data_IF_693105054986
#
_entry.id   IF_693105054986
#
_cell.length_a   1.000
_cell.length_b   1.000
_cell.length_c   1.000
_cell.angle_alpha   90.00
_cell.angle_beta   90.00
_cell.angle_gamma   90.00
#
_symmetry.space_group_name_H-M   'P 1'
#
loop_
_entity.id
_entity.type
_entity.pdbx_description
1 polymer ?
#
# COMPACT_ATOMS: atom_id res chain seq x y z
N UNK A 1 -29.71 3.26 59.70
CA UNK A 1 -28.49 2.72 59.39
C UNK A 1 -28.71 2.57 57.54
N UNK A 2 -27.80 3.93 56.95
CA UNK A 2 -27.84 4.45 55.76
C UNK A 2 -27.02 3.47 54.36
N UNK A 3 -27.16 2.31 53.50
CA UNK A 3 -26.87 1.96 52.40
C UNK A 3 -25.08 1.95 51.84
N UNK A 4 -23.97 1.42 52.37
CA UNK A 4 -22.38 1.65 51.63
C UNK A 4 -22.45 0.70 50.35
N UNK A 5 -23.79 0.52 50.03
CA UNK A 5 -23.70 -0.17 48.53
C UNK A 5 -23.38 0.52 46.92
N UNK A 6 -23.20 1.60 47.16
CA UNK A 6 -23.16 2.16 45.62
C UNK A 6 -21.73 2.25 45.30
N UNK A 7 -20.78 2.38 46.39
CA UNK A 7 -19.47 2.75 46.34
C UNK A 7 -18.32 1.71 45.74
N UNK A 8 -18.86 0.20 46.04
CA UNK A 8 -18.22 -0.96 45.37
C UNK A 8 -18.44 -1.42 43.85
N UNK A 9 -20.01 -0.82 43.59
CA UNK A 9 -20.37 -1.08 42.39
C UNK A 9 -19.14 -0.26 41.10
N UNK A 10 -19.33 0.95 41.44
CA UNK A 10 -18.24 1.97 40.04
C UNK A 10 -16.59 1.56 40.71
N UNK A 11 -16.20 1.27 41.97
CA UNK A 11 -14.88 0.81 41.80
C UNK A 11 -14.73 -0.69 40.84
N UNK A 12 -15.22 -1.54 41.26
CA UNK A 12 -15.27 -2.78 40.14
C UNK A 12 -15.33 -2.45 38.41
N UNK A 13 -16.24 -1.26 38.06
CA UNK A 13 -16.32 -0.61 36.85
C UNK A 13 -15.21 -0.17 36.47
N UNK A 14 -14.82 0.73 37.07
CA UNK A 14 -13.03 0.98 36.72
C UNK A 14 -12.39 0.28 36.22
N UNK A 15 -12.12 -0.36 37.77
CA UNK A 15 -11.38 -1.93 37.51
C UNK A 15 -10.88 -2.48 36.87
N UNK A 16 -12.84 -3.35 35.77
CA UNK A 16 -12.73 -3.99 34.30
C UNK A 16 -12.93 -2.96 33.61
N UNK A 17 -13.00 -1.58 33.50
CA UNK A 17 -12.78 -0.84 32.26
C UNK A 17 -11.23 -0.81 32.28
N UNK A 18 -9.79 -0.66 33.26
CA UNK A 18 -8.91 -0.70 33.02
C UNK A 18 -8.24 -1.95 32.58
N UNK A 19 -8.60 -3.08 33.25
CA UNK A 19 -7.95 -4.34 32.58
C UNK A 19 -8.55 -4.46 31.05
N UNK A 20 -9.54 -4.22 31.40
CA UNK A 20 -10.75 -4.59 29.49
C UNK A 20 -9.52 -3.48 28.25
N UNK A 21 -9.14 -2.49 28.98
CA UNK A 21 -8.53 -1.84 27.71
C UNK A 21 -7.26 -2.04 27.96
N UNK A 22 -6.32 -2.67 28.75
CA UNK A 22 -5.24 -3.10 28.98
C UNK A 22 -5.26 -4.45 28.34
N UNK A 23 -6.04 -5.10 28.42
CA UNK A 23 -5.96 -6.05 27.49
C UNK A 23 -6.63 -5.92 25.96
N UNK A 24 -7.19 -5.06 25.54
CA UNK A 24 -7.27 -4.64 24.25
C UNK A 24 -5.64 -3.77 23.80
N UNK A 25 -5.25 -3.12 24.36
CA UNK A 25 -4.27 -2.79 24.28
C UNK A 25 -2.71 -3.68 23.69
N UNK A 26 -3.41 -4.57 24.57
CA UNK A 26 -1.78 -5.79 24.10
C UNK A 26 -2.13 -6.66 23.04
N UNK A 27 -3.57 -7.09 23.22
CA UNK A 27 -4.38 -8.16 21.72
C UNK A 27 -3.84 -7.42 20.63
N UNK A 28 -4.51 -5.91 20.28
CA UNK A 28 -4.14 -5.07 18.96
C UNK A 28 -2.94 -4.61 19.34
N UNK A 29 -1.80 -4.66 19.85
CA UNK A 29 -0.41 -5.14 19.94
C UNK A 29 0.03 -5.88 19.09
N UNK A 30 -0.17 -7.17 20.09
CA UNK A 30 0.23 -8.54 19.41
C UNK A 30 0.05 -8.73 17.73
N UNK A 31 -1.49 -7.96 17.80
CA UNK A 31 -1.86 -8.75 16.16
C UNK A 31 -1.18 -8.01 15.26
N UNK A 32 -1.16 -6.65 16.03
CA UNK A 32 -0.65 -5.22 14.37
C UNK A 32 1.09 -6.08 14.53
N UNK A 33 1.97 -6.24 15.59
CA UNK A 33 3.26 -6.14 15.67
C UNK A 33 3.17 -7.67 15.00
N UNK A 34 2.72 -8.43 14.85
CA UNK A 34 2.55 -10.27 14.48
C UNK A 34 2.50 -10.04 12.91
N UNK A 35 1.61 -8.99 12.51
CA UNK A 35 1.29 -8.92 11.10
C UNK A 35 2.25 -8.16 10.46
N UNK A 36 2.95 -7.16 10.97
CA UNK A 36 4.26 -6.31 10.94
C UNK A 36 5.38 -7.28 10.81
N UNK A 37 5.49 -8.41 11.15
CA UNK A 37 7.04 -8.71 11.51
C UNK A 37 6.53 -10.19 9.97
N UNK A 38 5.37 -10.77 9.91
CA UNK A 38 4.88 -11.56 8.82
C UNK A 38 5.10 -10.44 7.54
N UNK A 39 5.22 -9.60 7.50
CA UNK A 39 4.92 -8.72 6.30
C UNK A 39 6.39 -8.38 5.65
N UNK A 40 7.19 -7.83 6.66
CA UNK A 40 8.22 -7.54 7.17
C UNK A 40 9.35 -8.93 6.68
N UNK A 41 9.00 -9.78 6.89
CA UNK A 41 9.62 -10.86 6.61
C UNK A 41 9.08 -11.26 5.05
N UNK A 42 8.17 -11.42 4.31
CA UNK A 42 7.79 -11.64 3.33
C UNK A 42 8.56 -10.35 1.76
N UNK A 43 8.09 -9.20 2.52
CA UNK A 43 8.70 -8.18 1.73
C UNK A 43 10.45 -8.25 1.32
N UNK A 44 11.09 -8.57 2.54
CA UNK A 44 12.58 -9.21 2.97
C UNK A 44 12.84 -10.14 1.96
N UNK A 45 12.22 -11.22 1.41
CA UNK A 45 12.12 -12.57 0.67
C UNK A 45 11.79 -12.17 -1.11
N UNK A 46 11.03 -11.23 -0.83
CA UNK A 46 10.75 -10.66 -2.36
C UNK A 46 11.68 -9.61 -2.65
N UNK A 47 12.29 -8.89 -1.78
CA UNK A 47 13.44 -8.21 -2.45
C UNK A 47 14.75 -8.60 -2.42
N UNK A 48 15.27 -9.90 -2.02
CA UNK A 48 15.90 -10.68 -2.32
C UNK A 48 15.60 -11.78 -3.64
N UNK A 49 14.77 -11.93 -3.99
CA UNK A 49 14.33 -12.40 -5.26
C UNK A 49 14.42 -11.92 -6.27
N UNK A 50 14.05 -10.17 -6.17
CA UNK A 50 13.85 -9.55 -7.13
C UNK A 50 14.95 -9.56 -7.27
N UNK A 51 15.98 -8.97 -6.34
CA UNK A 51 17.04 -7.69 -6.76
C UNK A 51 17.69 -9.35 -7.53
N UNK A 52 18.28 -9.93 -6.87
CA UNK A 52 18.84 -11.37 -7.61
C UNK A 52 18.55 -11.52 -8.81
N UNK A 53 17.23 -11.91 -9.74
CA UNK A 53 16.99 -12.31 -10.70
C UNK A 53 17.36 -11.71 -11.38
N UNK A 54 16.94 -9.86 -11.43
CA UNK A 54 17.45 -8.78 -11.87
C UNK A 54 18.63 -8.85 -11.91
N UNK A 55 19.64 -9.15 -11.13
CA UNK A 55 20.65 -8.15 -11.25
C UNK A 55 21.73 -9.53 -12.44
N UNK A 56 20.79 -10.71 -12.44
CA UNK A 56 20.75 -11.43 -13.70
C UNK A 56 20.52 -12.04 -14.91
N UNK A 57 19.73 -10.73 -15.07
CA UNK A 57 18.95 -10.36 -16.35
C UNK A 57 19.82 -10.19 -17.44
N UNK A 58 19.98 -10.29 -18.61
CA UNK A 58 20.57 -9.61 -19.73
C UNK A 58 20.17 -8.74 -20.31
N UNK A 59 20.25 -7.42 -19.85
CA UNK A 59 19.64 -6.14 -19.76
C UNK A 59 20.71 -5.04 -20.31
N UNK A 60 20.70 -3.87 -21.40
CA UNK A 60 21.35 -3.27 -22.31
C UNK A 60 22.37 -2.04 -20.89
N UNK A 61 23.72 -1.82 -20.90
CA UNK A 61 24.37 -1.33 -19.85
C UNK A 61 23.86 0.27 -19.58
N UNK A 62 23.61 0.88 -20.30
CA UNK A 62 23.03 1.88 -20.41
C UNK A 62 21.35 2.51 -19.60
N UNK A 63 20.45 1.45 -19.80
CA UNK A 63 19.45 1.32 -18.89
C UNK A 63 19.66 2.21 -17.05
N UNK A 64 18.72 2.52 -16.83
CA UNK A 64 18.10 3.19 -15.59
C UNK A 64 17.40 1.90 -14.90
N UNK A 65 17.12 1.74 -13.60
CA UNK A 65 16.24 0.65 -12.78
C UNK A 65 15.15 1.16 -13.64
N UNK A 66 14.08 2.36 -13.68
CA UNK A 66 12.86 2.46 -14.16
C UNK A 66 12.68 1.89 -15.56
N UNK A 67 13.66 2.30 -16.69
CA UNK A 67 13.59 1.44 -18.21
C UNK A 67 13.89 0.27 -18.04
N UNK A 68 14.47 -0.57 -16.88
CA UNK A 68 14.60 -2.32 -16.83
C UNK A 68 13.49 -2.39 -16.54
N UNK A 69 12.54 -1.97 -15.60
CA UNK A 69 11.28 -2.69 -15.22
C UNK A 69 9.79 -2.55 -16.08
N UNK A 70 10.54 -1.61 -17.09
CA UNK A 70 9.43 -1.86 -18.23
C UNK A 70 9.84 -2.35 -19.46
N UNK A 71 10.78 -3.36 -19.43
CA UNK A 71 11.62 -3.77 -20.50
C UNK A 71 10.80 -5.56 -20.32
N UNK A 72 10.12 -5.91 -21.28
CA UNK A 72 9.16 -7.23 -21.59
C UNK A 72 10.11 -8.27 -20.80
N UNK A 73 11.04 -8.64 -20.87
CA UNK A 73 11.79 -9.74 -20.20
C UNK A 73 11.63 -9.49 -18.56
N UNK A 74 11.49 -8.25 -18.32
CA UNK A 74 11.51 -8.04 -16.77
C UNK A 74 9.76 -8.12 -16.12
N UNK A 75 9.62 -7.63 -16.90
CA UNK A 75 7.87 -7.65 -16.79
C UNK A 75 7.19 -9.01 -16.98
N UNK A 76 7.74 -10.10 -17.75
CA UNK A 76 7.28 -11.44 -17.65
C UNK A 76 7.68 -12.44 -16.76
N UNK A 77 8.78 -11.91 -16.24
CA UNK A 77 9.48 -12.88 -15.18
C UNK A 77 9.87 -12.15 -13.77
N UNK A 78 10.02 -11.35 -13.87
CA UNK A 78 10.43 -10.68 -12.71
C UNK A 78 9.01 -10.60 -12.08
N UNK A 79 8.96 -8.82 -12.32
CA UNK A 79 8.01 -7.68 -12.02
C UNK A 79 7.05 -6.77 -12.69
N UNK A 80 5.76 -6.79 -12.68
CA UNK A 80 5.22 -6.23 -13.54
C UNK A 80 3.60 -5.49 -12.51
N UNK A 81 3.73 -4.07 -12.37
CA UNK A 81 2.76 -3.26 -11.58
C UNK A 81 1.41 -3.64 -11.63
N UNK A 82 1.20 -3.74 -13.00
CA UNK A 82 -0.24 -4.36 -13.50
C UNK A 82 -0.95 -5.40 -12.41
N UNK A 83 0.09 -6.50 -12.06
CA UNK A 83 -0.27 -7.45 -11.55
C UNK A 83 -0.42 -7.74 -10.28
N UNK A 84 -0.17 -6.44 -9.64
CA UNK A 84 -0.98 -5.46 -7.91
C UNK A 84 -2.41 -5.80 -7.82
N UNK A 85 -3.06 -5.56 -9.28
CA UNK A 85 -4.64 -5.35 -9.18
C UNK A 85 -5.10 -6.76 -9.84
N UNK A 86 -5.86 -7.73 -9.04
CA UNK A 86 -6.68 -8.24 -9.58
C UNK A 86 -8.42 -8.23 -9.51
N UNK A 87 -8.98 -8.60 -10.57
CA UNK A 87 -10.13 -7.81 -10.78
C UNK A 87 -11.27 -9.78 -10.42
N UNK A 88 -11.69 -9.95 -9.01
CA UNK A 88 -11.94 -11.05 -8.71
C UNK A 88 -13.62 -11.25 -9.52
N UNK A 89 -14.14 -10.17 -9.93
CA UNK A 89 -15.17 -10.29 -10.42
C UNK A 89 -15.39 -10.70 -11.43
N UNK A 90 -14.01 -10.48 -12.37
CA UNK A 90 -14.08 -10.58 -13.36
C UNK A 90 -13.13 -12.65 -13.52
N UNK A 91 -12.79 -12.38 -12.96
CA UNK A 91 -11.83 -13.71 -12.30
C UNK A 91 -12.86 -14.83 -11.96
N UNK A 92 -13.85 -14.46 -11.18
CA UNK A 92 -14.95 -15.39 -11.12
C UNK A 92 -15.79 -15.94 -11.94
N UNK A 93 -16.16 -14.66 -12.86
CA UNK A 93 -16.68 -15.35 -14.38
C UNK A 93 -16.19 -16.17 -15.42
N UNK A 94 -15.35 -15.64 -15.78
CA UNK A 94 -13.90 -16.60 -16.28
C UNK A 94 -13.55 -18.30 -15.92
N UNK A 95 -13.67 -18.13 -15.03
CA UNK A 95 -13.45 -19.32 -13.68
C UNK A 95 -14.10 -19.23 -12.14
N UNK A 96 -15.27 -19.98 -12.34
CA UNK A 96 -16.23 -19.94 -11.24
C UNK A 96 -15.43 -20.63 -9.72
N UNK A 97 -15.04 -21.55 -10.11
CA UNK A 97 -14.33 -22.67 -9.66
C UNK A 97 -12.79 -22.22 -8.70
N UNK A 98 -12.10 -21.09 -9.17
CA UNK A 98 -10.65 -20.97 -9.01
C UNK A 98 -10.09 -20.60 -8.01
N UNK A 99 -8.88 -20.91 -7.46
CA UNK A 99 -8.37 -20.42 -6.45
C UNK A 99 -7.09 -19.55 -6.84
N UNK A 100 -6.91 -18.32 -5.91
CA UNK A 100 -6.15 -17.69 -6.32
C UNK A 100 -4.55 -18.12 -5.78
N UNK A 101 -4.21 -18.98 -5.18
CA UNK A 101 -3.20 -19.23 -4.65
C UNK A 101 -2.92 -20.14 -5.50
N UNK A 102 -3.45 -21.46 -6.25
CA UNK A 102 -3.36 -22.04 -7.32
C UNK A 102 -3.13 -21.90 -8.52
N UNK A 103 -4.22 -21.17 -8.68
CA UNK A 103 -4.68 -20.72 -10.56
C UNK A 103 -4.15 -19.47 -10.89
N UNK A 104 -3.98 -18.56 -9.95
CA UNK A 104 -3.72 -17.34 -10.50
C UNK A 104 -2.22 -16.89 -10.16
N UNK A 105 -1.72 -17.20 -9.02
CA UNK A 105 -0.36 -16.33 -7.91
C UNK A 105 0.98 -17.28 -9.00
N UNK A 106 1.01 -18.74 -9.26
CA UNK A 106 1.73 -19.05 -10.46
C UNK A 106 2.21 -18.51 -11.31
N UNK A 107 1.01 -17.79 -12.50
CA UNK A 107 0.98 -17.13 -13.60
C UNK A 107 2.01 -15.63 -13.53
N UNK A 108 1.60 -15.45 -12.39
CA UNK A 108 2.35 -14.13 -11.68
C UNK A 108 4.05 -13.77 -11.92
N UNK A 109 4.93 -12.74 -12.23
CA UNK A 109 6.09 -13.12 -12.27
C UNK A 109 6.65 -12.92 -10.64
N UNK A 110 7.49 -13.73 -10.38
CA UNK A 110 8.51 -14.02 -9.56
C UNK A 110 8.36 -12.75 -8.23
N UNK A 111 8.63 -12.19 -8.41
CA UNK A 111 8.32 -10.69 -7.29
C UNK A 111 6.68 -10.76 -7.48
N UNK A 112 5.37 -10.68 -7.85
CA UNK A 112 4.64 -10.32 -7.78
C UNK A 112 4.16 -11.87 -6.93
N UNK A 113 4.53 -12.91 -7.30
CA UNK A 113 4.15 -14.25 -6.62
C UNK A 113 4.75 -14.06 -4.98
N UNK A 114 5.58 -13.86 -4.94
CA UNK A 114 6.14 -13.09 -3.24
C UNK A 114 4.78 -12.22 -2.55
N UNK A 115 4.91 -11.33 -3.34
CA UNK A 115 3.62 -10.00 -2.86
C UNK A 115 2.47 -10.58 -2.65
N UNK A 116 2.13 -11.42 -3.36
CA UNK A 116 0.34 -11.88 -3.26
C UNK A 116 0.05 -12.15 -2.18
N UNK A 117 0.81 -12.62 -1.13
CA UNK A 117 0.32 -12.78 0.18
C UNK A 117 -0.08 -11.93 1.12
N UNK A 118 0.58 -10.77 0.67
CA UNK A 118 0.20 -9.33 1.13
C UNK A 118 -0.97 -8.73 0.76
N UNK A 119 -1.68 -9.34 -0.40
CA UNK A 119 -2.87 -8.50 -0.97
C UNK A 119 -4.45 -8.40 0.11
N UNK A 120 -4.85 -7.92 -0.52
CA UNK A 120 -5.43 -7.21 0.56
C UNK A 120 -7.34 -7.46 -0.82
N UNK A 121 -8.20 -8.14 -0.16
CA UNK A 121 -9.71 -8.08 -0.48
C UNK A 121 -9.98 -6.78 -0.27
N UNK A 122 -10.39 -5.49 -1.12
CA UNK A 122 -10.76 -4.69 -1.21
C UNK A 122 -12.38 -4.60 -2.56
N UNK A 123 -13.26 -3.82 -2.00
CA UNK A 123 -14.56 -3.82 -2.48
C UNK A 123 -14.81 -1.94 -3.19
N UNK A 124 -14.16 -1.79 -4.54
CA UNK A 124 -14.63 -0.77 -4.70
C UNK A 124 -15.81 -0.11 -5.79
N UNK A 125 -16.06 0.90 -5.81
CA UNK A 125 -16.92 1.58 -6.41
C UNK A 125 -16.82 2.11 -7.84
N UNK A 126 -16.81 1.06 -8.80
CA UNK A 126 -16.20 2.10 -10.34
C UNK A 126 -17.47 2.95 -11.04
N UNK A 127 -17.01 4.36 -11.11
CA UNK A 127 -17.65 5.12 -11.63
C UNK A 127 -17.62 4.77 -12.80
N UNK A 128 -17.24 4.08 -13.45
CA UNK A 128 -17.33 3.52 -15.54
C UNK A 128 -18.19 2.84 -15.67
N UNK A 129 -19.16 2.46 -14.48
CA UNK A 129 -19.80 1.20 -14.95
C UNK A 129 -21.19 2.44 -14.45
N UNK A 130 -21.42 3.16 -15.57
CA UNK A 130 -22.15 3.91 -15.37
C UNK A 130 -23.64 3.12 -15.03
N UNK A 131 -24.83 3.20 -13.94
CA UNK A 131 -25.96 2.86 -13.60
C UNK A 131 -26.35 3.35 -15.20
N UNK A 132 -26.95 2.17 -15.87
CA UNK A 132 -28.03 2.20 -16.36
C UNK A 132 -29.32 2.40 -15.88
N UNK A 133 -30.51 2.98 -15.57
CA UNK A 133 -31.44 3.83 -14.82
C UNK A 133 -32.54 3.19 -13.88
N UNK A 134 -31.87 1.78 -13.71
CA UNK A 134 -32.32 0.72 -12.76
C UNK A 134 -31.17 -0.17 -12.65
N UNK A 135 -29.90 0.08 -12.74
CA UNK A 135 -28.85 -1.16 -12.31
C UNK A 135 -27.98 -0.76 -10.81
N UNK A 136 -28.08 -1.26 -9.71
CA UNK A 136 -27.33 -0.92 -8.81
C UNK A 136 -25.98 -0.47 -9.22
N UNK A 137 -25.04 0.39 -8.67
CA UNK A 137 -23.79 0.27 -8.50
C UNK A 137 -22.85 -0.56 -8.60
N UNK A 138 -22.22 -0.96 -10.08
CA UNK A 138 -20.92 -2.02 -10.17
C UNK A 138 -20.19 -1.39 -9.41
N UNK A 139 -20.06 -2.92 -8.54
CA UNK A 139 -18.89 -2.68 -7.22
C UNK A 139 -17.91 -3.91 -7.72
N UNK A 140 -16.48 -3.70 -8.15
CA UNK A 140 -15.15 -4.34 -8.38
C UNK A 140 -15.02 -5.18 -7.17
N UNK A 141 -14.73 -6.26 -7.19
CA UNK A 141 -14.21 -6.81 -6.34
C UNK A 141 -12.66 -6.98 -6.14
N UNK A 142 -11.93 -6.44 -5.81
CA UNK A 142 -10.35 -6.24 -6.47
C UNK A 142 -9.88 -7.19 -4.97
N UNK A 143 -8.58 -7.93 -5.52
CA UNK A 143 -7.69 -8.30 -4.82
C UNK A 143 -5.98 -7.88 -5.45
N UNK A 144 -5.66 -6.75 -4.29
CA UNK A 144 -4.91 -5.84 -4.71
C UNK A 144 -3.73 -5.61 -3.44
N UNK A 145 -2.57 -5.33 -3.85
CA UNK A 145 -1.48 -4.77 -3.18
C UNK A 145 -1.93 -3.72 -1.96
N UNK A 146 -1.87 -3.20 -0.92
CA UNK A 146 -2.32 -2.01 -0.17
C UNK A 146 -1.50 -1.04 -0.35
N UNK A 147 -2.15 0.19 -0.52
CA UNK A 147 -1.70 1.32 -1.29
C UNK A 147 -2.73 1.96 -1.32
N UNK A 148 -2.98 3.58 -2.30
CA UNK A 148 -3.68 4.05 -2.69
C UNK A 148 -3.99 3.34 -4.11
N UNK A 149 -5.53 3.38 -4.32
CA UNK A 149 -5.74 2.59 -5.68
C UNK A 149 -5.92 3.83 -6.76
N UNK A 150 -5.00 4.23 -7.80
CA UNK A 150 -5.23 4.91 -9.21
C UNK A 150 -5.44 3.85 -10.70
N UNK A 151 -5.98 4.90 -11.01
CA UNK A 151 -6.54 5.06 -12.13
C UNK A 151 -5.22 4.99 -13.13
N UNK A 152 -4.80 4.23 -14.07
CA UNK A 152 -3.89 4.21 -14.29
C UNK A 152 -3.99 5.39 -15.95
N UNK A 153 -3.12 6.28 -16.20
CA UNK A 153 -3.15 7.30 -17.57
C UNK A 153 -3.25 6.32 -19.00
N UNK A 154 -4.32 6.39 -19.36
CA UNK A 154 -4.61 5.61 -20.75
C UNK A 154 -3.29 6.10 -21.97
N UNK A 155 -2.26 7.48 -21.60
CA UNK A 155 -1.15 7.86 -22.87
C UNK A 155 -0.12 7.28 -22.37
N UNK A 156 -0.55 6.13 -21.33
CA UNK A 156 0.78 4.84 -21.34
C UNK A 156 0.56 3.74 -22.00
N UNK A 157 0.70 3.51 -23.19
CA UNK A 157 0.07 2.82 -24.21
C UNK A 157 1.09 1.42 -23.47
N UNK A 158 0.59 0.28 -23.52
CA UNK A 158 1.60 -0.85 -23.32
C UNK A 158 2.55 -1.09 -24.68
N UNK A 159 3.42 -0.79 -24.61
CA UNK A 159 4.41 -0.99 -25.54
C UNK A 159 5.04 -2.47 -25.50
N UNK A 160 4.65 -3.02 -24.13
CA UNK A 160 5.50 -4.24 -24.28
C UNK A 160 5.26 -5.77 -24.75
N UNK A 161 4.04 -5.61 -25.55
CA UNK A 161 3.38 -6.60 -26.36
C UNK A 161 2.70 -8.20 -25.66
N UNK A 162 2.49 -7.83 -24.17
CA UNK A 162 2.34 -8.84 -23.11
C UNK A 162 0.79 -8.94 -23.17
N UNK A 163 0.25 -10.12 -23.50
CA UNK A 163 -0.91 -10.32 -23.22
C UNK A 163 -1.74 -10.41 -21.92
N UNK A 164 -2.41 -9.73 -21.52
CA UNK A 164 -3.24 -9.89 -20.09
C UNK A 164 -4.05 -10.66 -19.93
N UNK A 165 -4.42 -11.78 -19.10
CA UNK A 165 -6.06 -11.94 -18.75
C UNK A 165 -6.80 -11.08 -18.56
N UNK A 166 -8.05 -10.96 -18.62
CA UNK A 166 -9.10 -10.16 -18.70
C UNK A 166 -8.99 -9.70 -17.39
N UNK A 167 -9.06 -10.70 -15.96
CA UNK A 167 -8.67 -10.48 -14.56
C UNK A 167 -8.23 -9.67 -13.96
N UNK A 168 -6.95 -9.23 -14.82
CA UNK A 168 -5.86 -8.42 -14.88
C UNK A 168 -6.08 -7.05 -14.71
N UNK A 169 -6.49 -6.35 -13.59
CA UNK A 169 -6.68 -5.14 -13.86
C UNK A 169 -5.83 -4.00 -14.62
N UNK A 170 -5.56 -3.87 -15.55
CA UNK A 170 -4.59 -3.24 -16.20
C UNK A 170 -5.22 -1.64 -16.06
N UNK A 171 -6.07 -1.22 -15.82
CA UNK A 171 -6.60 0.04 -16.08
C UNK A 171 -6.55 0.48 -14.50
N UNK A 172 -5.70 -0.19 -13.21
CA UNK A 172 -5.24 0.60 -11.99
C UNK A 172 -3.55 0.55 -12.11
N UNK A 173 -3.36 1.21 -11.10
CA UNK A 173 -2.04 1.12 -10.28
C UNK A 173 -2.08 1.51 -8.25
N UNK A 174 -1.04 0.68 -8.09
CA UNK A 174 -1.11 0.90 -6.98
C UNK A 174 0.16 1.89 -6.76
N UNK A 175 0.10 2.86 -5.95
CA UNK A 175 0.90 3.67 -5.31
C UNK A 175 1.04 3.73 -3.64
N UNK A 176 1.98 3.93 -3.14
CA UNK A 176 1.63 4.37 -1.77
C UNK A 176 2.13 5.57 -1.33
N UNK A 177 1.34 6.24 -0.58
CA UNK A 177 1.75 7.78 0.18
C UNK A 177 1.85 6.99 1.54
N UNK A 178 3.70 8.09 0.98
CA UNK A 178 4.60 8.05 2.46
C UNK A 178 4.39 9.62 3.13
N UNK A 179 3.76 9.45 3.98
CA UNK A 179 3.47 10.65 4.72
C UNK A 179 4.75 11.30 5.77
N UNK A 180 5.25 12.03 4.82
CA UNK A 180 6.28 13.12 5.22
C UNK A 180 6.80 14.09 6.37
N UNK A 181 5.17 14.80 6.59
CA UNK A 181 4.89 15.41 7.84
C UNK A 181 3.23 16.32 7.77
N UNK A 182 2.90 16.52 9.10
CA UNK A 182 1.74 16.84 8.85
C UNK A 182 1.56 18.96 8.83
N UNK A 183 0.67 19.08 8.01
CA UNK A 183 1.01 20.32 7.54
C UNK A 183 0.55 21.22 9.64
N UNK A 184 1.21 22.87 9.38
CA UNK A 184 1.18 23.42 10.42
C UNK A 184 -0.16 23.74 11.22
N UNK A 185 0.06 23.71 12.35
CA UNK A 185 -1.22 23.33 12.90
C UNK A 185 -1.17 22.33 13.93
N UNK A 186 0.53 21.55 13.75
CA UNK A 186 0.79 21.28 14.94
C UNK A 186 0.63 21.42 16.45
N UNK A 187 -0.32 20.39 17.17
CA UNK A 187 -0.69 20.89 18.38
C UNK A 187 -2.10 21.81 18.57
N UNK A 188 -2.80 22.04 17.72
CA UNK A 188 -4.18 22.94 17.21
C UNK A 188 -5.35 22.15 16.59
N UNK A 189 -4.80 20.44 15.98
CA UNK A 189 -5.96 19.90 15.36
C UNK A 189 -6.40 19.88 14.00
N UNK A 190 -5.76 21.02 13.18
CA UNK A 190 -6.30 20.83 12.04
C UNK A 190 -5.68 20.87 10.92
N UNK A 191 -4.41 20.08 10.74
CA UNK A 191 -3.63 19.68 9.91
C UNK A 191 -3.72 18.40 8.76
N UNK A 192 -4.06 18.58 7.30
CA UNK A 192 -4.20 17.24 6.78
C UNK A 192 -2.89 17.24 6.80
N UNK A 193 -2.45 16.07 6.14
CA UNK A 193 -1.20 15.33 5.48
C UNK A 193 -0.31 15.69 4.80
N UNK A 194 0.76 16.00 4.97
CA UNK A 194 1.88 16.45 3.40
C UNK A 194 2.55 14.93 2.83
N UNK A 195 2.69 14.49 2.09
CA UNK A 195 2.55 12.81 1.16
C UNK A 195 3.54 13.39 0.21
N UNK A 196 4.38 11.64 -0.13
CA UNK A 196 5.49 11.66 -0.81
C UNK A 196 5.14 10.80 -1.94
N UNK A 197 4.61 10.20 -2.46
CA UNK A 197 4.28 9.18 -3.76
C UNK A 197 5.93 8.51 -3.57
N UNK A 198 5.35 7.51 -3.38
CA UNK A 198 6.51 5.90 -3.46
C UNK A 198 5.97 4.91 -3.79
N UNK A 199 6.51 4.03 -5.53
CA UNK A 199 6.28 2.73 -5.94
C UNK A 199 6.10 1.70 -4.79
N UNK A 200 5.73 0.72 -5.01
CA UNK A 200 5.64 -0.78 -4.20
C UNK A 200 7.41 -1.11 -4.60
N UNK A 201 7.63 -1.04 -5.98
CA UNK A 201 9.17 -1.51 -6.09
C UNK A 201 9.67 -0.13 -6.87
N UNK A 202 10.67 0.24 -5.69
CA UNK A 202 11.68 1.27 -6.60
C UNK A 202 13.22 1.11 -6.04
N UNK A 203 14.53 1.65 -6.66
CA UNK A 203 15.26 1.79 -6.68
C UNK A 203 16.02 2.52 -5.42
N UNK A 204 16.91 2.03 -5.16
CA UNK A 204 17.75 2.80 -3.55
C UNK A 204 18.61 3.71 -4.38
N UNK A 205 18.19 4.36 -4.48
CA UNK A 205 19.14 5.91 -5.67
C UNK A 205 19.09 7.32 -4.23
N UNK A 206 20.39 8.21 -4.71
CA UNK A 206 20.34 9.21 -4.00
C UNK A 206 20.41 10.38 -5.05
N UNK A 207 19.74 10.99 -5.56
CA UNK A 207 19.40 11.83 -6.79
C UNK A 207 20.79 12.80 -6.64
N UNK A 208 21.12 13.67 -5.08
CA UNK A 208 22.29 14.11 -5.17
C UNK A 208 23.31 13.31 -5.38
N UNK A 209 23.40 12.44 -4.48
CA UNK A 209 25.42 11.78 -4.79
C UNK A 209 25.17 10.26 -5.41
N UNK A 210 24.20 9.92 -5.79
CA UNK A 210 24.34 8.78 -6.35
C UNK A 210 22.78 8.50 -7.43
N UNK A 211 22.58 9.32 -8.52
CA UNK A 211 21.55 8.84 -9.30
C UNK A 211 21.81 7.65 -10.21
N UNK A 212 20.35 7.01 -10.00
CA UNK A 212 20.48 5.61 -10.72
C UNK A 212 21.98 4.79 -10.86
N UNK A 213 21.74 3.72 -9.59
CA UNK A 213 22.66 2.93 -9.22
C UNK A 213 22.73 1.52 -10.38
N UNK A 214 21.90 1.21 -10.98
CA UNK A 214 21.86 0.44 -11.74
C UNK A 214 22.18 0.08 -13.09
N UNK A 215 22.16 1.52 -13.79
CA UNK A 215 22.87 2.13 -14.96
C UNK A 215 24.70 1.64 -14.88
N UNK A 216 25.40 1.21 -15.84
CA UNK A 216 26.67 1.03 -15.98
C UNK A 216 27.27 2.33 -16.48
N UNK A 217 26.87 3.05 -16.96
CA UNK A 217 26.87 4.65 -17.15
C UNK A 217 27.47 6.04 -16.17
N UNK A 218 26.41 5.33 -15.19
CA UNK A 218 26.74 5.63 -13.63
C UNK A 218 27.69 6.61 -13.27
N UNK A 219 28.16 7.73 -13.49
CA UNK A 219 29.55 8.65 -12.89
C UNK A 219 29.60 8.14 -11.69
N UNK A 220 29.28 7.69 -10.75
CA UNK A 220 29.64 6.73 -9.53
C UNK A 220 29.96 5.72 -9.68
N UNK A 221 31.29 6.04 -10.47
CA UNK A 221 32.00 4.10 -10.62
C UNK A 221 32.04 3.07 -9.33
N UNK A 222 31.82 3.76 -7.51
CA UNK A 222 32.04 2.71 -6.89
C UNK A 222 31.15 2.06 -6.19
N UNK A 223 29.67 2.84 -7.39
CA UNK A 223 28.60 2.32 -6.78
C UNK A 223 27.32 1.59 -7.97
N UNK A 224 27.79 1.89 -9.59
CA UNK A 224 27.35 1.72 -10.82
C UNK A 224 27.15 0.20 -10.61
N UNK A 225 26.15 0.02 -12.29
CA UNK A 225 25.62 -1.35 -11.77
C UNK A 225 25.80 -2.40 -10.92
N UNK A 226 24.74 -1.98 -9.65
CA UNK A 226 24.21 -2.22 -8.83
C UNK A 226 22.90 -2.75 -8.92
N UNK A 227 22.50 -3.80 -8.78
CA UNK A 227 20.46 -4.03 -8.33
C UNK A 227 20.65 -3.66 -6.79
N UNK A 228 19.88 -1.92 -6.52
CA UNK A 228 19.71 -2.06 -5.17
C UNK A 228 18.04 -1.75 -5.24
N UNK A 229 17.47 -2.70 -4.83
CA UNK A 229 15.98 -3.28 -5.23
C UNK A 229 15.06 -2.62 -3.80
N UNK A 230 14.43 -1.85 -4.02
CA UNK A 230 13.83 -1.81 -2.17
C UNK A 230 12.19 -1.48 -2.54
N UNK A 231 11.63 -2.47 -1.64
CA UNK A 231 9.85 -3.24 -1.29
C UNK A 231 9.44 -2.00 -0.18
N UNK A 232 8.26 -1.68 -1.00
CA UNK A 232 7.35 -0.76 0.18
C UNK A 232 6.04 -1.35 0.55
N UNK A 233 6.16 -1.66 1.91
CA UNK A 233 4.73 -2.11 2.31
C UNK A 233 3.58 -1.25 3.70
N UNK A 234 2.44 -0.38 2.78
CA UNK A 234 1.81 0.44 3.68
C UNK A 234 1.22 -0.28 4.77
N UNK A 235 1.87 -1.07 6.32
CA UNK A 235 1.19 -1.53 7.41
C UNK A 235 0.70 -0.79 7.93
N UNK A 236 -0.96 -1.03 7.98
CA UNK A 236 -1.77 -0.35 9.03
C UNK A 236 -2.57 -1.36 9.83
N UNK A 237 -2.38 -0.78 10.88
CA UNK A 237 -3.34 -1.64 12.21
C UNK A 237 -5.15 -1.26 11.94
N UNK A 238 -5.79 -2.41 12.06
CA UNK A 238 -7.24 -3.00 12.20
C UNK A 238 -7.29 -2.42 13.74
N UNK A 239 -6.67 -2.25 14.83
CA UNK A 239 -6.51 -2.45 16.11
C UNK A 239 -6.37 -0.83 16.69
N UNK A 240 -5.18 -0.20 16.24
CA UNK A 240 -4.64 0.60 17.00
C UNK A 240 -4.69 2.37 16.22
N UNK A 241 -5.82 3.54 16.43
CA UNK A 241 -5.54 4.62 16.26
C UNK A 241 -4.08 5.12 15.79
N UNK A 242 -4.53 6.26 15.48
CA UNK A 242 -2.59 6.95 14.99
C UNK A 242 -3.12 8.35 15.75
N UNK A 243 -2.38 8.67 16.79
CA UNK A 243 -2.45 10.37 17.52
C UNK A 243 -0.91 10.97 17.17
N UNK A 244 -1.19 12.54 17.47
CA UNK A 244 -0.01 13.55 17.05
C UNK A 244 0.79 13.01 18.31
N UNK A 245 1.74 12.99 17.75
CA UNK A 245 3.09 13.32 18.66
C UNK A 245 3.29 14.84 19.21
N UNK A 246 3.43 14.48 20.48
CA UNK A 246 3.72 16.05 21.68
C UNK A 246 4.78 15.38 22.51
N UNK A 247 5.81 14.51 21.69
CA UNK A 247 7.07 14.47 23.02
C UNK A 247 6.81 13.54 23.63
N UNK A 248 8.07 12.91 24.23
CA UNK A 248 7.81 12.01 25.01
C UNK A 248 7.37 12.13 26.20
N UNK A 249 6.75 10.76 26.57
CA UNK A 249 5.76 10.69 28.07
C UNK A 249 4.75 12.04 27.69
N UNK A 250 4.57 12.84 26.71
CA UNK A 250 3.16 13.67 27.00
C UNK A 250 1.99 12.88 26.16
N UNK A 251 0.98 12.84 27.09
CA UNK A 251 -0.75 12.33 26.26
C UNK A 251 -0.92 13.03 25.27
N UNK A 252 -1.15 12.34 24.18
CA UNK A 252 -1.69 12.61 23.10
C UNK A 252 -2.92 11.68 22.49
N UNK A 253 -3.98 11.28 23.85
CA UNK A 253 -5.14 10.73 23.38
C UNK A 253 -6.34 11.56 22.94
N UNK A 254 -6.11 13.24 23.26
CA UNK A 254 -6.91 13.62 23.00
C UNK A 254 -6.95 14.68 21.71
N UNK A 255 -5.58 14.20 21.16
CA UNK A 255 -5.21 14.95 19.87
C UNK A 255 -5.21 13.72 18.50
N UNK A 256 -6.00 13.05 18.23
CA UNK A 256 -6.22 12.15 16.91
C UNK A 256 -5.38 12.51 15.47
N UNK A 257 -5.79 11.82 14.97
CA UNK A 257 -4.80 12.06 13.58
C UNK A 257 -6.24 11.96 12.86
N UNK A 258 -6.84 12.91 12.49
CA UNK A 258 -8.51 12.53 11.56
C UNK A 258 -7.85 12.69 10.17
N UNK A 259 -8.95 11.51 10.26
CA UNK A 259 -8.81 11.38 8.94
C UNK A 259 -9.95 11.79 7.71
N UNK A 260 -8.97 13.35 7.13
CA UNK A 260 -9.38 14.02 6.17
C UNK A 260 -8.66 13.93 4.79
N UNK A 261 -9.39 13.54 3.90
CA UNK A 261 -8.73 13.62 2.42
C UNK A 261 -8.76 14.64 1.77
N UNK A 262 -9.44 15.33 1.89
CA UNK A 262 -9.89 16.62 1.47
C UNK A 262 -8.26 17.57 2.10
N UNK A 263 -8.01 17.50 3.15
CA UNK A 263 -6.63 18.27 3.70
C UNK A 263 -5.63 17.75 3.12
N UNK A 264 -5.48 16.65 2.56
CA UNK A 264 -4.06 16.07 1.95
C UNK A 264 -3.45 16.67 1.24
N UNK A 265 -2.00 17.04 1.11
CA UNK A 265 -1.66 17.80 0.30
C UNK A 265 -0.20 16.75 -0.10
N UNK A 266 -0.39 17.36 -1.40
CA UNK A 266 0.96 16.01 -2.33
C UNK A 266 2.25 17.15 -2.21
N UNK A 267 3.70 16.57 -1.62
CA UNK A 267 4.84 17.55 -1.65
C UNK A 267 5.17 17.42 -2.85
N UNK A 268 5.37 16.46 -4.06
CA UNK A 268 5.84 16.69 -4.92
C UNK A 268 4.96 15.29 -5.48
N UNK A 269 3.73 15.85 -7.00
CA UNK A 269 2.83 15.42 -7.99
C UNK A 269 3.45 14.57 -9.00
N UNK A 270 4.76 14.72 -9.32
CA UNK A 270 5.36 14.69 -10.32
C UNK A 270 5.29 13.05 -10.53
N UNK A 271 5.57 12.40 -9.17
CA UNK A 271 5.69 11.17 -9.13
C UNK A 271 4.58 10.49 -8.95
N UNK A 272 3.33 10.75 -9.18
CA UNK A 272 2.02 9.68 -8.79
C UNK A 272 1.75 9.30 -10.99
N UNK A 273 1.73 7.94 -10.99
CA UNK A 273 1.66 7.32 -11.73
C UNK A 273 0.40 7.45 -12.58
N UNK A 274 -0.47 8.36 -11.96
CA UNK A 274 -2.04 7.95 -12.91
C UNK A 274 -2.85 9.02 -11.86
N UNK A 275 -4.28 8.64 -11.77
CA UNK A 275 -5.39 9.69 -11.22
C UNK A 275 -5.94 9.25 -9.87
N UNK A 276 -5.92 9.92 -9.46
CA UNK A 276 -6.70 9.65 -7.77
C UNK A 276 -8.20 9.12 -8.23
N UNK A 277 -8.48 8.20 -7.85
CA UNK A 277 -9.73 7.57 -7.89
C UNK A 277 -10.38 8.31 -6.39
N UNK A 278 -11.67 9.12 -6.85
CA UNK A 278 -12.57 9.58 -5.74
C UNK A 278 -13.10 8.56 -5.26
N UNK A 279 -12.18 8.11 -3.75
CA UNK A 279 -12.80 7.01 -3.14
C UNK A 279 -13.13 7.83 -1.47
N UNK A 280 -14.63 7.59 -1.05
CA UNK A 280 -14.78 8.04 0.36
C UNK A 280 -14.47 7.17 1.36
N UNK A 281 -14.17 7.84 2.17
CA UNK A 281 -13.46 7.00 3.62
C UNK A 281 -15.19 6.39 4.16
N UNK A 282 -15.81 6.77 4.29
CA UNK A 282 -17.57 5.86 4.39
C UNK A 282 -18.54 6.59 2.95
N UNK A 283 -19.10 5.35 2.88
CA UNK A 283 -20.24 4.90 2.29
C UNK A 283 -20.96 4.20 2.66
N UNK A 284 -22.52 4.46 1.48
CA UNK A 284 -23.64 3.52 2.46
C UNK A 284 -23.59 2.16 1.53
N UNK A 285 -23.83 0.97 2.30
CA UNK A 285 -24.38 0.02 2.03
C UNK A 285 -25.73 -0.42 0.87
N UNK A 286 -25.93 -1.30 0.33
CA UNK A 286 -27.27 -1.65 -0.29
C UNK A 286 -28.49 -1.44 0.81
N UNK A 287 -28.41 -1.70 2.44
CA UNK A 287 -29.21 -1.40 3.17
C UNK A 287 -29.12 -0.03 3.87
N UNK A 288 -28.71 0.93 3.35
CA UNK A 288 -28.77 2.05 3.92
C UNK A 288 -27.69 2.50 4.73
N UNK A 289 -26.98 2.03 5.17
CA UNK A 289 -25.96 1.98 6.52
C UNK A 289 -24.72 2.34 5.97
N UNK A 290 -24.08 3.41 6.51
CA UNK A 290 -22.58 3.86 6.44
C UNK A 290 -21.68 2.38 6.78
N UNK A 291 -20.69 2.32 5.91
CA UNK A 291 -19.68 1.62 6.32
C UNK A 291 -18.47 2.32 5.93
N UNK A 292 -17.39 2.07 7.06
CA UNK A 292 -16.46 2.30 6.66
C UNK A 292 -15.52 1.71 5.74
N UNK A 293 -14.52 2.27 4.06
CA UNK A 293 -14.03 1.95 3.40
C UNK A 293 -13.09 1.22 3.73
N UNK A 294 -12.00 0.77 5.55
CA UNK A 294 -11.18 -0.13 6.12
C UNK A 294 -10.22 0.82 6.09
N UNK A 295 -9.38 -0.22 6.45
CA UNK A 295 -7.99 0.92 6.70
C UNK A 295 -7.38 1.02 5.90
N UNK A 296 -7.73 0.80 4.36
CA UNK A 296 -7.03 0.76 3.02
C UNK A 296 -7.58 1.52 2.26
N UNK A 297 -8.75 2.18 2.76
CA UNK A 297 -9.90 2.97 1.92
C UNK A 297 -9.38 4.57 1.82
N UNK A 298 -10.26 5.24 1.14
CA UNK A 298 -10.29 6.62 1.08
C UNK A 298 -9.20 7.19 -0.27
N UNK A 299 -9.45 8.29 -1.15
CA UNK A 299 -9.08 8.67 -2.21
C UNK A 299 -7.25 8.25 -1.89
N UNK A 300 -6.53 8.57 -0.77
CA UNK A 300 -4.94 8.06 -0.78
C UNK A 300 -4.66 6.72 0.00
N UNK A 301 -5.99 6.03 0.06
CA UNK A 301 -5.42 4.37 1.07
C UNK A 301 -5.15 4.96 2.08
N UNK A 302 -4.98 6.07 2.63
CA UNK A 302 -4.78 5.92 4.05
C UNK A 302 -5.34 5.82 5.45
N UNK A 303 -6.75 5.32 4.86
CA UNK A 303 -7.71 4.41 5.52
C UNK A 303 -8.19 5.36 6.89
N UNK A 304 -9.58 4.79 7.55
CA UNK A 304 -10.15 4.90 8.79
C UNK A 304 -10.23 3.95 9.75
N UNK A 305 -9.70 4.48 10.86
CA UNK A 305 -10.31 3.18 12.16
C UNK A 305 -11.48 3.46 12.91
N UNK A 306 -12.86 2.19 11.52
CA UNK A 306 -13.95 2.29 11.84
C UNK A 306 -14.48 2.47 13.71
N UNK A 307 -13.39 1.95 14.31
CA UNK A 307 -13.91 1.95 15.82
C UNK A 307 -13.38 3.36 16.25
N UNK A 308 -13.25 4.17 16.30
CA UNK A 308 -13.09 5.39 16.88
C UNK A 308 -13.37 6.58 15.82
N UNK A 309 -15.07 6.79 15.99
CA UNK A 309 -15.64 7.88 14.91
C UNK A 309 -16.48 8.54 16.17
N UNK A 310 -16.17 8.87 16.92
CA UNK A 310 -17.06 10.13 17.86
C UNK A 310 -16.42 11.25 17.68
N UNK A 311 -18.04 12.00 17.44
CA UNK A 311 -17.65 13.61 17.22
C UNK A 311 -16.74 14.20 18.08
N UNK A 312 -17.33 14.03 19.71
CA UNK A 312 -16.59 14.45 20.26
C UNK A 312 -14.78 14.45 20.54
N UNK A 313 -14.27 13.28 19.84
CA UNK A 313 -12.88 13.11 19.55
C UNK A 313 -12.56 13.73 18.32
N UNK A 314 -13.42 13.15 16.98
CA UNK A 314 -12.80 14.06 15.88
C UNK A 314 -13.61 15.26 15.30
N UNK A 315 -14.26 16.14 16.28
CA UNK A 315 -14.59 17.55 16.22
C UNK A 315 -15.19 17.95 14.53
N UNK A 316 -16.43 17.00 14.94
CA UNK A 316 -17.28 16.72 13.21
C UNK A 316 -16.73 16.02 12.38
N UNK A 317 -15.32 15.30 12.19
CA UNK A 317 -14.78 14.65 10.98
C UNK A 317 -15.25 13.49 11.11
N UNK A 318 -14.87 12.25 10.05
CA UNK A 318 -15.68 11.16 9.71
C UNK A 318 -15.15 10.17 10.42
N UNK A 319 -13.96 10.14 10.71
CA UNK A 319 -12.97 9.29 12.17
C UNK A 319 -11.50 9.21 12.28
N UNK A 320 -10.59 8.51 12.44
CA UNK A 320 -9.04 8.47 12.97
C UNK A 320 -8.68 7.81 12.20
N UNK A 321 -7.50 8.07 11.66
CA UNK A 321 -6.61 7.35 10.98
C UNK A 321 -6.13 6.32 11.31
N UNK A 322 -5.99 4.89 11.21
CA UNK A 322 -5.21 3.90 11.58
C UNK A 322 -3.63 4.38 11.93
N UNK A 323 -2.65 3.71 12.97
CA UNK A 323 -1.52 3.60 13.16
C UNK A 323 -0.95 2.94 11.95
N UNK A 324 -0.05 3.48 11.28
CA UNK A 324 0.33 3.05 10.22
C UNK A 324 1.95 3.23 10.05
N UNK A 325 2.60 2.68 9.65
CA UNK A 325 3.75 2.75 9.33
C UNK A 325 4.59 1.99 7.51
N UNK A 326 5.24 2.56 7.00
CA UNK A 326 6.12 2.52 5.40
C UNK A 326 6.77 1.06 6.07
N UNK A 327 6.82 -0.11 6.22
CA UNK A 327 8.09 -0.82 6.16
C UNK A 327 8.25 -0.76 4.90
N UNK A 328 10.17 -1.20 4.95
CA UNK A 328 10.73 -0.88 3.69
C UNK A 328 11.74 -2.10 4.23
N UNK A 329 11.93 -2.99 3.16
CA UNK A 329 12.90 -4.03 2.58
C UNK A 329 13.84 -3.83 1.73
N UNK A 330 14.65 -3.47 1.61
CA UNK A 330 15.81 -4.07 0.46
C UNK A 330 16.79 -5.16 0.43
N UNK A 331 17.44 -5.12 -0.51
CA UNK A 331 18.32 -6.32 -1.45
C UNK A 331 19.44 -5.31 -2.85
N UNK A 332 20.59 -5.79 -1.97
CA UNK A 332 21.61 -5.17 -3.23
C UNK A 332 22.45 -6.50 -3.66
N UNK A 333 22.89 -6.03 -5.11
CA UNK A 333 23.36 -7.82 -5.57
C UNK A 333 23.85 -6.76 -6.57
N UNK A 334 25.19 -7.37 -7.02
CA UNK A 334 26.02 -6.66 -8.22
C UNK A 334 25.22 -7.70 -9.90
N UNK A 335 25.14 -6.49 -10.83
CA UNK A 335 24.36 -6.87 -11.86
C UNK A 335 25.66 -7.29 -12.54
N UNK A 336 24.96 -8.47 -13.21
CA UNK A 336 25.92 -9.18 -14.06
C UNK A 336 25.81 -8.86 -15.74
N UNK A 337 26.84 -8.68 -16.53
CA UNK A 337 26.68 -8.25 -18.04
C UNK A 337 26.97 -9.42 -18.55
N UNK A 338 26.27 -9.87 -19.70
CA UNK A 338 26.43 -10.49 -20.34
C UNK A 338 26.90 -10.04 -22.19
N UNK A 339 27.63 -10.30 -22.17
CA UNK A 339 28.76 -10.28 -23.45
C UNK A 339 27.86 -11.04 -24.24
N UNK A 340 27.83 -10.74 -25.96
CA UNK A 340 27.33 -11.25 -26.90
C UNK A 340 27.74 -12.36 -27.08
N UNK A 341 27.19 -13.81 -27.25
CA UNK A 341 28.16 -14.59 -27.59
C UNK A 341 29.19 -14.72 -28.45
N UNK A 342 30.38 -14.43 -28.67
CA UNK A 342 31.23 -14.97 -29.98
C UNK A 342 31.49 -15.79 -30.47
N UNK A 343 30.09 -16.42 -31.15
CA UNK A 343 30.00 -17.63 -31.94
C UNK A 343 30.80 -17.31 -33.19
N UNK A 344 32.00 -17.19 -33.21
CA UNK A 344 32.97 -17.83 -34.26
C UNK A 344 32.65 -18.61 -35.35
N UNK A 345 31.97 -17.69 -36.40
CA UNK A 345 31.68 -18.68 -37.14
C UNK A 345 32.61 -19.09 -38.17
N UNK A 346 31.82 -20.36 -38.56
CA UNK A 346 32.90 -21.68 -39.35
C UNK A 346 33.75 -21.09 -40.05
#
# INVERSE_FOLDING_TARGET
>A
MRTRHHQRAGQALVEFGLVALVLYMLVGAAITFGIWIYAAGQIQQAANVGARELSQTPLPFDETFEDALDQEVVRKRIYDDRWLVIDLTELEQEHPDYNFFTDVVPRMPLLNQQLAVLYIRDDVLDPRFETLENEEPGYRRLMRYPGALLERSQDTADDSGIEYPDYVADDYVVQIPLVVERKEGHNNGGGGERIRWVDVVEEIDDPDTNPDPFSLENTNEDRRGVVALRVHYPAQSSWLSSFQDRGRFVPNGGDPNIADDDAVETIDGTNLRGSLINRPLVFENSLGESVYAGTYGGKYGLGIHGAMTSPELTGSAIGIRPYRRVLVSHAIFRREVFLPSTETTP
#
